data_IF_541874417331
#
_entry.id   IF_541874417331
#
_cell.length_a   1.000
_cell.length_b   1.000
_cell.length_c   1.000
_cell.angle_alpha   90.00
_cell.angle_beta   90.00
_cell.angle_gamma   90.00
#
_symmetry.space_group_name_H-M   'P 1'
#
loop_
_entity.id
_entity.type
_entity.pdbx_description
1 polymer ?
#
# COMPACT_ATOMS: atom_id res chain seq x y z
N UNK A 1 40.67 -39.34 -4.20
CA UNK A 1 39.61 -38.78 -3.33
C UNK A 1 39.66 -37.82 -2.56
N UNK A 2 39.45 -36.35 -2.39
CA UNK A 2 39.41 -35.24 -1.67
C UNK A 2 38.00 -35.86 -0.88
N UNK A 3 37.56 -35.34 0.67
CA UNK A 3 36.45 -35.26 1.09
C UNK A 3 36.48 -33.41 1.38
N UNK A 4 35.54 -33.48 0.83
CA UNK A 4 34.51 -31.88 0.66
C UNK A 4 34.09 -32.11 1.96
N UNK A 5 34.81 -31.10 3.05
CA UNK A 5 34.43 -30.71 4.60
C UNK A 5 33.54 -29.29 4.55
N UNK A 6 32.12 -29.78 4.61
CA UNK A 6 31.55 -28.80 4.76
C UNK A 6 31.84 -27.63 6.10
N UNK A 7 32.30 -26.54 5.87
CA UNK A 7 32.62 -25.39 7.20
C UNK A 7 31.84 -24.57 7.71
N UNK A 8 30.66 -24.74 6.48
CA UNK A 8 29.66 -23.95 7.14
C UNK A 8 28.13 -24.31 6.31
N UNK A 9 27.14 -24.88 7.12
CA UNK A 9 25.73 -24.57 6.39
C UNK A 9 25.09 -23.07 6.52
N UNK A 10 25.15 -22.42 5.47
CA UNK A 10 24.15 -21.03 5.68
C UNK A 10 22.99 -21.75 4.83
N UNK A 11 22.21 -21.23 5.95
CA UNK A 11 20.89 -21.66 5.37
C UNK A 11 20.03 -20.49 4.47
N UNK A 12 19.84 -20.52 3.06
CA UNK A 12 19.64 -19.36 2.35
C UNK A 12 18.62 -18.41 3.09
N UNK A 13 19.24 -17.18 3.46
CA UNK A 13 18.49 -16.69 4.73
C UNK A 13 17.34 -16.07 3.49
N UNK A 14 16.06 -16.30 3.43
CA UNK A 14 15.28 -15.59 2.81
C UNK A 14 14.62 -14.29 3.72
N UNK A 15 15.61 -13.37 3.25
CA UNK A 15 15.50 -11.98 4.04
C UNK A 15 14.17 -11.73 4.08
N UNK A 16 13.35 -11.52 3.30
CA UNK A 16 11.71 -11.52 3.08
C UNK A 16 10.65 -12.65 3.03
N UNK A 17 9.96 -12.22 4.09
CA UNK A 17 9.17 -13.78 4.11
C UNK A 17 8.17 -13.34 2.98
N UNK A 18 7.29 -13.79 2.72
CA UNK A 18 6.37 -14.24 1.09
C UNK A 18 5.36 -13.13 1.62
N UNK A 19 5.27 -12.50 2.91
CA UNK A 19 4.36 -11.99 3.40
C UNK A 19 4.47 -10.29 3.16
N UNK A 20 5.79 -9.92 3.08
CA UNK A 20 6.23 -8.76 2.67
C UNK A 20 5.80 -8.97 1.04
N UNK A 21 6.71 -9.73 0.14
CA UNK A 21 5.99 -10.15 -1.40
C UNK A 21 4.48 -9.85 -1.72
N UNK A 22 3.67 -10.07 -0.61
CA UNK A 22 2.19 -10.06 -0.67
C UNK A 22 1.81 -8.43 -0.22
N UNK A 23 2.34 -8.15 0.28
CA UNK A 23 1.62 -6.77 1.08
C UNK A 23 2.57 -5.86 -0.56
N UNK A 24 3.80 -5.99 -0.76
CA UNK A 24 3.90 -5.36 -2.11
C UNK A 24 2.71 -5.54 -3.48
N UNK A 25 2.76 -6.49 -3.18
CA UNK A 25 2.02 -7.38 -4.90
C UNK A 25 0.13 -6.42 -4.57
N UNK A 26 -0.08 -6.63 -3.28
CA UNK A 26 -1.78 -5.98 -2.92
C UNK A 26 -1.30 -4.50 -2.84
N UNK A 27 -0.44 -3.79 -2.05
CA UNK A 27 -0.04 -2.72 -2.17
C UNK A 27 -0.28 -2.15 -3.31
N UNK A 28 0.47 -2.40 -4.30
CA UNK A 28 0.55 -2.07 -5.42
C UNK A 28 -0.60 -2.06 -6.14
N UNK A 29 -1.26 -2.95 -6.36
CA UNK A 29 -2.79 -2.94 -7.04
C UNK A 29 -3.69 -2.13 -6.23
N UNK A 30 -3.71 -2.32 -4.72
CA UNK A 30 -4.38 -0.89 -4.12
C UNK A 30 -4.09 0.30 -5.11
N UNK A 31 -2.84 0.66 -4.93
CA UNK A 31 -2.47 2.57 -5.51
C UNK A 31 -2.81 2.43 -6.95
N UNK A 32 -2.82 1.20 -7.74
CA UNK A 32 -3.56 1.02 -9.04
C UNK A 32 -4.95 1.47 -9.23
N UNK A 33 -5.70 0.78 -8.39
CA UNK A 33 -7.21 0.63 -8.18
C UNK A 33 -7.37 2.11 -7.47
N UNK A 34 -6.92 2.62 -7.10
CA UNK A 34 -7.00 4.10 -6.65
C UNK A 34 -7.06 5.15 -7.49
N UNK A 35 -5.77 5.24 -8.30
CA UNK A 35 -5.38 6.04 -9.12
C UNK A 35 -6.35 6.09 -10.39
N UNK A 36 -6.26 5.10 -11.05
CA UNK A 36 -7.53 4.40 -11.48
C UNK A 36 -8.70 5.00 -11.50
N UNK A 37 -9.61 4.84 -10.57
CA UNK A 37 -10.62 5.44 -10.07
C UNK A 37 -10.66 6.93 -9.57
N UNK A 38 -9.68 7.85 -9.22
CA UNK A 38 -9.38 9.50 -9.87
C UNK A 38 -9.49 9.16 -11.19
N UNK A 39 -8.76 8.89 -11.62
CA UNK A 39 -7.95 9.53 -13.05
C UNK A 39 -9.44 9.49 -13.79
N UNK A 40 -10.36 8.13 -13.71
CA UNK A 40 -11.54 8.13 -14.46
C UNK A 40 -12.52 9.09 -14.15
N UNK A 41 -12.79 9.25 -13.10
CA UNK A 41 -13.40 10.52 -12.06
C UNK A 41 -13.38 11.85 -13.21
N UNK A 42 -11.65 12.43 -12.61
CA UNK A 42 -11.64 13.53 -13.37
C UNK A 42 -11.43 13.71 -14.47
N UNK A 43 -10.85 12.73 -15.43
CA UNK A 43 -10.62 12.66 -16.85
C UNK A 43 -11.85 12.72 -18.12
N UNK A 44 -12.81 11.29 -17.63
CA UNK A 44 -13.85 10.85 -17.96
C UNK A 44 -14.83 11.49 -17.42
N UNK A 45 -15.13 12.05 -16.58
CA UNK A 45 -16.34 12.98 -15.80
C UNK A 45 -17.45 11.83 -15.39
N UNK A 46 -16.94 10.60 -14.85
CA UNK A 46 -17.72 9.81 -14.41
C UNK A 46 -18.45 8.77 -15.22
N UNK A 47 -18.15 8.74 -16.51
CA UNK A 47 -18.75 7.39 -17.92
C UNK A 47 -18.31 6.24 -17.26
N UNK A 48 -17.72 5.92 -16.74
CA UNK A 48 -17.06 4.13 -15.83
C UNK A 48 -17.67 4.82 -14.43
N UNK A 49 -18.55 4.86 -13.65
CA UNK A 49 -18.34 5.18 -12.44
C UNK A 49 -18.58 3.99 -11.31
N UNK A 50 -19.52 2.64 -12.29
CA UNK A 50 -19.29 1.25 -11.41
C UNK A 50 -17.89 1.07 -11.18
N UNK A 51 -16.59 1.01 -12.48
CA UNK A 51 -15.65 0.60 -12.23
C UNK A 51 -14.76 1.21 -11.22
N UNK A 52 -14.70 3.14 -11.40
CA UNK A 52 -14.64 3.58 -10.35
C UNK A 52 -14.94 3.87 -9.15
N UNK A 53 -16.18 3.57 -8.85
CA UNK A 53 -16.47 2.98 -7.48
C UNK A 53 -15.99 1.69 -6.51
N UNK A 54 -15.82 0.94 -7.56
CA UNK A 54 -15.24 -0.40 -6.94
C UNK A 54 -13.69 -0.39 -6.70
N UNK A 55 -12.82 0.34 -7.81
CA UNK A 55 -11.62 0.70 -7.48
C UNK A 55 -11.47 1.39 -6.53
N UNK A 56 -12.65 2.39 -6.41
CA UNK A 56 -12.07 3.32 -4.76
C UNK A 56 -12.29 2.44 -3.29
N UNK A 57 -13.16 1.63 -3.81
CA UNK A 57 -13.59 0.46 -2.70
C UNK A 57 -12.67 -0.29 -2.41
N UNK A 58 -12.09 -1.06 -3.49
CA UNK A 58 -10.76 -2.05 -3.68
C UNK A 58 -9.68 -1.62 -3.03
N UNK A 59 -9.13 -0.21 -3.60
CA UNK A 59 -8.16 0.39 -3.00
C UNK A 59 -7.71 0.05 -1.40
N UNK A 60 -8.12 0.52 -0.69
CA UNK A 60 -7.98 0.34 0.73
C UNK A 60 -8.09 -0.76 1.56
N UNK A 61 -9.29 -1.63 0.83
CA UNK A 61 -9.33 -3.18 1.37
C UNK A 61 -7.69 -3.80 1.00
N UNK A 62 -7.00 -3.76 -0.54
CA UNK A 62 -6.23 -4.44 -0.65
C UNK A 62 -4.47 -3.77 0.23
N UNK A 63 -4.76 -2.17 0.23
CA UNK A 63 -3.86 -1.77 0.75
C UNK A 63 -3.59 -2.16 2.88
N UNK A 64 -4.95 -2.36 3.24
CA UNK A 64 -5.14 -2.60 4.35
C UNK A 64 -4.53 -4.38 4.50
N UNK A 65 -5.18 -4.88 3.73
CA UNK A 65 -4.58 -6.81 3.89
C UNK A 65 -3.19 -6.41 3.84
N UNK A 66 -2.40 -5.95 2.74
CA UNK A 66 -1.30 -5.38 2.77
C UNK A 66 -0.34 -5.21 3.98
N UNK A 67 -1.01 -4.25 4.48
CA UNK A 67 -0.27 -3.48 5.75
C UNK A 67 -0.55 -4.98 7.12
N UNK A 68 -1.47 -5.79 7.19
CA UNK A 68 -1.60 -6.60 8.22
C UNK A 68 -0.32 -7.58 7.66
N UNK A 69 -0.40 -7.84 6.85
CA UNK A 69 0.52 -8.99 6.61
C UNK A 69 1.90 -8.82 6.58
N UNK A 70 2.36 -7.51 5.77
CA UNK A 70 3.62 -6.65 6.87
C UNK A 70 3.99 -6.78 8.41
N UNK A 71 2.99 -5.91 8.84
CA UNK A 71 3.05 -5.90 10.61
C UNK A 71 3.01 -7.79 11.00
N UNK A 72 2.45 -8.67 10.26
CA UNK A 72 2.23 -9.94 11.35
C UNK A 72 4.19 -10.98 11.54
N UNK A 73 4.96 -10.00 9.76
CA UNK A 73 6.01 -10.66 10.08
C UNK A 73 7.03 -9.91 10.57
N UNK A 74 7.05 -8.32 11.14
CA UNK A 74 7.44 -7.72 12.11
C UNK A 74 7.43 -8.77 14.01
N UNK A 75 6.25 -9.43 14.20
CA UNK A 75 5.70 -9.98 14.84
C UNK A 75 4.83 -9.32 16.06
N UNK A 76 4.86 -8.24 15.58
CA UNK A 76 3.95 -6.85 16.63
C UNK A 76 2.73 -6.70 15.60
N UNK A 77 1.73 -6.82 15.13
CA UNK A 77 0.42 -6.40 14.14
C UNK A 77 0.08 -5.07 14.63
N UNK A 78 0.26 -5.13 16.26
CA UNK A 78 -0.57 -3.20 16.49
C UNK A 78 0.73 -2.73 16.56
N UNK A 79 1.79 -3.36 16.54
CA UNK A 79 2.95 -2.24 17.09
C UNK A 79 3.25 -1.17 15.75
N UNK A 80 1.95 -1.29 14.84
CA UNK A 80 2.42 -0.61 13.87
C UNK A 80 2.98 1.20 14.07
N UNK A 81 1.99 2.08 15.02
CA UNK A 81 2.64 3.32 15.43
C UNK A 81 3.76 3.19 15.97
N UNK A 82 4.61 2.34 16.31
CA UNK A 82 6.13 2.07 16.72
C UNK A 82 6.77 2.54 15.13
N UNK A 83 6.36 1.73 14.12
CA UNK A 83 7.10 2.63 13.04
C UNK A 83 6.51 4.54 12.56
N UNK A 84 6.06 4.60 13.04
CA UNK A 84 5.89 6.32 13.04
C UNK A 84 7.03 6.92 14.08
N UNK A 85 6.59 6.37 15.51
CA UNK A 85 7.43 7.26 16.74
C UNK A 85 8.72 6.62 16.09
N UNK A 86 9.14 5.37 16.22
CA UNK A 86 10.99 5.20 15.47
C UNK A 86 10.76 4.96 14.34
N UNK A 87 11.11 6.24 13.66
CA UNK A 87 11.10 6.44 12.59
C UNK A 87 12.24 6.61 12.27
N UNK A 88 13.34 5.30 11.40
CA UNK A 88 14.48 5.52 10.76
C UNK A 88 14.56 5.77 9.48
N UNK A 89 14.85 6.85 9.15
CA UNK A 89 14.99 7.74 7.79
C UNK A 89 16.35 6.13 6.44
N UNK A 90 16.58 6.24 7.66
CA UNK A 90 17.73 4.64 6.62
C UNK A 90 17.34 3.44 6.49
N UNK A 91 16.27 2.71 6.95
CA UNK A 91 15.73 2.15 6.78
C UNK A 91 14.70 2.05 5.65
N UNK A 92 14.92 1.69 4.55
CA UNK A 92 13.53 1.28 3.71
C UNK A 92 11.82 1.51 4.25
N UNK A 93 12.15 -0.06 5.23
CA UNK A 93 11.10 -0.44 5.49
C UNK A 93 10.51 0.38 6.32
N UNK A 94 11.46 1.09 7.45
CA UNK A 94 10.27 2.08 7.92
C UNK A 94 9.35 3.25 7.59
N UNK A 95 9.79 3.00 6.23
CA UNK A 95 9.06 4.09 5.27
C UNK A 95 7.59 3.79 4.97
N UNK A 96 7.32 2.49 4.50
CA UNK A 96 6.26 1.59 4.77
C UNK A 96 4.69 2.13 5.33
N UNK A 97 4.82 2.05 6.67
CA UNK A 97 4.18 2.01 7.34
C UNK A 97 2.95 3.04 7.57
N UNK A 98 3.74 4.74 7.85
CA UNK A 98 3.01 5.80 7.99
C UNK A 98 2.77 5.76 6.40
N UNK A 99 3.20 5.78 5.31
CA UNK A 99 2.75 5.88 4.03
C UNK A 99 1.33 4.92 3.46
N UNK A 100 2.01 3.85 3.78
CA UNK A 100 0.25 3.09 3.45
C UNK A 100 -0.74 3.40 4.36
N UNK A 101 -0.64 3.89 5.48
CA UNK A 101 -1.43 4.29 6.38
C UNK A 101 -2.18 5.36 5.83
N UNK A 102 -1.57 6.83 5.59
CA UNK A 102 -1.53 8.10 4.62
C UNK A 102 -2.62 7.45 3.81
N UNK A 103 -2.28 6.17 3.13
CA UNK A 103 -2.80 6.47 1.41
C UNK A 103 -4.32 5.33 2.02
N UNK A 104 -4.46 4.65 2.96
CA UNK A 104 -5.67 3.87 3.77
C UNK A 104 -6.68 5.14 3.97
N UNK A 105 -6.12 5.78 4.62
CA UNK A 105 -7.22 6.77 5.07
C UNK A 105 -7.91 7.81 4.21
N UNK A 106 -6.57 7.96 3.03
CA UNK A 106 -7.28 9.12 2.05
C UNK A 106 -8.53 7.77 1.02
N UNK A 107 -7.84 6.77 1.08
CA UNK A 107 -8.87 6.00 0.07
C UNK A 107 -10.17 5.76 0.71
N UNK A 108 -10.28 5.23 2.61
CA UNK A 108 -11.53 5.36 2.74
C UNK A 108 -12.35 6.31 2.92
N UNK A 109 -12.10 7.78 3.00
CA UNK A 109 -12.49 8.94 2.68
C UNK A 109 -13.23 9.16 1.15
N UNK A 110 -12.42 8.38 0.28
CA UNK A 110 -12.43 8.40 -1.09
C UNK A 110 -13.88 7.87 -1.36
N UNK A 111 -13.32 6.32 -0.78
CA UNK A 111 -14.40 5.31 -0.87
C UNK A 111 -15.99 5.32 -0.69
N UNK A 112 -16.22 6.28 0.75
CA UNK A 112 -17.32 6.64 1.50
C UNK A 112 -17.63 7.83 0.25
N UNK A 113 -16.76 8.48 0.06
CA UNK A 113 -17.94 9.61 -0.90
C UNK A 113 -18.58 9.23 -2.46
N UNK A 114 -18.07 8.01 -2.79
CA UNK A 114 -18.41 7.40 -3.96
C UNK A 114 -19.45 6.43 -3.13
N UNK A 115 -20.07 5.97 -1.92
CA UNK A 115 -20.79 5.49 -2.03
C UNK A 115 -21.61 6.62 -1.27
N UNK A 116 -21.75 7.61 -0.56
CA UNK A 116 -22.27 8.06 -0.40
C UNK A 116 -22.05 9.52 -0.99
N UNK A 117 -22.49 9.44 -2.10
CA UNK A 117 -22.51 10.67 -3.17
C UNK A 117 -22.52 12.28 -2.50
N UNK A 118 -22.45 13.00 -1.46
CA UNK A 118 -22.20 14.23 -0.73
C UNK A 118 -21.93 15.26 -1.93
N UNK A 119 -20.87 15.03 -2.32
CA UNK A 119 -20.25 16.49 -3.04
C UNK A 119 -19.05 16.06 -4.16
N UNK A 120 -19.36 16.14 -5.37
CA UNK A 120 -18.55 15.70 -6.55
C UNK A 120 -17.12 16.18 -6.21
N UNK A 121 -17.53 17.76 -6.05
CA UNK A 121 -15.72 18.65 -5.68
C UNK A 121 -15.49 18.14 -4.46
N UNK A 122 -15.94 17.51 -3.75
CA UNK A 122 -15.38 17.20 -2.67
C UNK A 122 -14.32 15.70 -2.88
N UNK A 123 -15.11 14.98 -3.33
CA UNK A 123 -14.38 13.44 -3.96
C UNK A 123 -13.36 14.34 -4.99
N UNK A 124 -13.36 14.59 -5.72
CA UNK A 124 -12.58 15.18 -6.84
C UNK A 124 -10.99 15.63 -5.96
N UNK A 125 -11.44 16.87 -5.06
CA UNK A 125 -10.66 17.22 -4.05
C UNK A 125 -9.95 16.40 -3.03
N UNK A 126 -10.36 15.54 -2.95
CA UNK A 126 -10.07 14.35 -2.15
C UNK A 126 -8.94 13.13 -2.77
N UNK A 127 -9.28 12.86 -3.90
CA UNK A 127 -9.11 11.81 -5.21
C UNK A 127 -7.34 12.69 -5.57
N UNK A 128 -7.47 14.56 -6.10
CA UNK A 128 -6.28 14.99 -6.48
C UNK A 128 -5.19 15.03 -5.15
N UNK A 129 -5.55 14.83 -3.87
CA UNK A 129 -4.57 15.32 -2.97
C UNK A 129 -4.47 13.82 -2.74
N UNK A 130 -4.99 12.82 -2.51
CA UNK A 130 -4.60 11.40 -3.01
C UNK A 130 -3.39 11.24 -4.11
N UNK A 131 -3.33 11.55 -5.07
CA UNK A 131 -2.79 11.16 -6.15
C UNK A 131 -1.01 11.39 -6.02
N UNK A 132 -0.27 12.27 -4.98
CA UNK A 132 0.67 12.59 -4.73
C UNK A 132 1.12 11.14 -3.42
N UNK A 133 0.22 10.70 -2.50
CA UNK A 133 0.11 10.13 -1.63
C UNK A 133 0.51 8.58 -2.74
N UNK A 134 -0.50 7.99 -3.30
CA UNK A 134 -0.61 7.28 -4.09
C UNK A 134 0.45 6.98 -4.88
N UNK A 135 1.49 8.03 -5.41
CA UNK A 135 2.66 7.79 -6.38
C UNK A 135 3.77 7.67 -5.45
N UNK A 136 3.70 8.45 -4.30
CA UNK A 136 4.92 8.11 -3.44
C UNK A 136 4.85 6.79 -2.64
N UNK A 137 3.36 5.90 -2.41
CA UNK A 137 3.72 4.85 -2.02
C UNK A 137 3.74 3.90 -3.00
N UNK A 138 3.43 4.12 -4.15
CA UNK A 138 3.67 3.16 -5.38
C UNK A 138 5.25 3.23 -5.86
N UNK A 139 5.82 4.79 -5.60
CA UNK A 139 7.80 4.29 -5.26
C UNK A 139 8.34 3.50 -4.46
N UNK A 140 7.74 4.24 -3.21
CA UNK A 140 8.42 3.29 -1.98
C UNK A 140 8.37 1.22 -2.58
N UNK A 141 7.12 1.06 -2.82
CA UNK A 141 6.85 -0.26 -3.32
C UNK A 141 7.75 -0.97 -4.68
N UNK A 142 7.96 0.28 -5.43
CA UNK A 142 8.87 -0.61 -6.30
C UNK A 142 10.43 0.20 -6.11
N UNK A 143 10.72 0.78 -4.75
CA UNK A 143 12.15 0.69 -4.18
C UNK A 143 12.85 -0.22 -3.28
N UNK A 144 11.84 -0.93 -2.64
CA UNK A 144 12.02 -2.25 -1.96
C UNK A 144 12.19 -3.27 -3.01
N UNK A 145 12.09 -3.57 -3.95
CA UNK A 145 12.14 -4.41 -4.74
C UNK A 145 13.69 -4.31 -5.58
#
# INVERSE_FOLDING_TARGET
MVETIFTYNTPHLIYWDWRIAADLFLGGVGVGAFLWAVLNSLYYKDKYASISKTGAILSPILVILGLILMTTEMGHPFGMWRTVTGFNVSSPLSWGGPFQTLLVGIGIVYAYLWVKPVSTSLRNLVGIIGIPVALLVGVYHGWLL
#
